data_IF_353800891884
#
_entry.id   IF_353800891884
#
_cell.length_a   1.000
_cell.length_b   1.000
_cell.length_c   1.000
_cell.angle_alpha   90.00
_cell.angle_beta   90.00
_cell.angle_gamma   90.00
#
_symmetry.space_group_name_H-M   'P 1'
#
loop_
_entity.id
_entity.type
_entity.pdbx_description
1 polymer ?
#
# COMPACT_ATOMS: atom_id res chain seq x y z
N UNK A 1 27.71 1.28 -16.37
CA UNK A 1 26.71 0.94 -15.58
C UNK A 1 27.65 -0.68 -14.92
N UNK A 2 27.09 -1.03 -13.83
CA UNK A 2 27.57 -2.27 -12.87
C UNK A 2 26.29 -3.21 -13.58
N UNK A 3 27.01 -3.88 -14.33
CA UNK A 3 26.47 -5.28 -15.07
C UNK A 3 25.46 -6.11 -13.37
N UNK A 4 24.66 -6.42 -14.21
CA UNK A 4 23.88 -7.55 -13.21
C UNK A 4 24.09 -8.83 -13.37
N UNK A 5 24.66 -9.36 -12.13
CA UNK A 5 24.97 -10.49 -12.17
C UNK A 5 24.20 -11.65 -11.17
N UNK A 6 24.35 -12.42 -10.85
CA UNK A 6 23.62 -13.30 -9.08
C UNK A 6 24.89 -13.05 -8.10
N UNK A 7 26.23 -12.26 -8.40
CA UNK A 7 27.07 -12.07 -7.43
C UNK A 7 26.93 -10.80 -6.96
N UNK A 8 26.42 -9.64 -8.18
CA UNK A 8 25.35 -8.14 -7.33
C UNK A 8 24.59 -8.92 -6.64
N UNK A 9 23.70 -9.16 -7.31
CA UNK A 9 22.43 -9.45 -6.90
C UNK A 9 22.09 -10.06 -4.97
N UNK A 10 23.51 -10.68 -5.22
CA UNK A 10 23.83 -11.78 -3.70
C UNK A 10 24.45 -10.65 -2.77
N UNK A 11 25.35 -9.57 -3.74
CA UNK A 11 26.09 -8.70 -2.90
C UNK A 11 25.21 -7.45 -1.95
N UNK A 12 23.95 -7.03 -2.96
CA UNK A 12 22.89 -6.34 -2.44
C UNK A 12 21.87 -6.60 -1.46
N UNK A 13 21.59 -7.96 -1.79
CA UNK A 13 20.77 -8.86 -0.67
C UNK A 13 21.64 -9.40 0.81
N UNK A 14 23.35 -9.40 0.86
CA UNK A 14 23.46 -9.50 2.03
C UNK A 14 23.89 -8.24 2.68
N UNK A 15 24.24 -6.60 1.68
CA UNK A 15 24.32 -5.56 2.29
C UNK A 15 22.59 -5.23 2.68
N UNK A 16 21.64 -5.37 1.99
CA UNK A 16 19.92 -5.43 3.30
C UNK A 16 19.76 -6.34 4.42
N UNK A 17 20.31 -7.24 4.18
CA UNK A 17 20.36 -8.08 5.64
C UNK A 17 21.29 -7.50 6.92
N UNK A 18 22.50 -6.87 6.76
CA UNK A 18 23.28 -6.52 7.51
C UNK A 18 22.42 -5.20 8.26
N UNK A 19 21.63 -3.99 7.63
CA UNK A 19 21.06 -3.21 7.95
C UNK A 19 19.49 -3.34 8.20
N UNK A 20 19.27 -2.81 9.13
CA UNK A 20 17.11 -2.59 9.13
C UNK A 20 16.64 -1.06 8.72
N UNK A 21 17.95 -0.33 8.17
CA UNK A 21 17.65 0.64 6.63
C UNK A 21 17.73 0.24 5.63
N UNK A 22 16.62 0.71 4.63
CA UNK A 22 16.38 0.17 3.35
C UNK A 22 17.65 1.25 2.61
N UNK A 23 18.36 0.59 1.68
CA UNK A 23 19.38 0.97 1.09
C UNK A 23 19.22 1.27 -0.33
N UNK A 24 19.76 3.13 -0.75
CA UNK A 24 19.49 3.40 -2.06
C UNK A 24 19.82 2.03 -3.41
N UNK A 25 18.85 2.27 -4.36
CA UNK A 25 19.08 1.26 -5.53
C UNK A 25 19.00 2.11 -6.70
N UNK A 26 19.28 2.30 -7.86
CA UNK A 26 19.37 2.61 -9.59
C UNK A 26 17.76 2.73 -9.40
N UNK A 27 17.32 4.05 -10.10
CA UNK A 27 15.71 4.11 -10.19
C UNK A 27 15.28 2.86 -11.30
N UNK A 28 16.08 2.18 -12.28
CA UNK A 28 15.74 1.21 -13.11
C UNK A 28 16.29 0.06 -12.61
N UNK A 29 16.42 -0.30 -11.75
CA UNK A 29 17.57 -1.72 -11.14
C UNK A 29 16.46 -2.73 -11.73
N UNK A 30 15.50 -2.49 -11.38
CA UNK A 30 14.29 -3.68 -11.68
C UNK A 30 14.42 -4.30 -13.10
N UNK A 31 14.29 -2.82 -13.90
CA UNK A 31 14.15 -3.05 -15.34
C UNK A 31 15.56 -3.85 -16.20
N UNK A 32 16.75 -3.17 -15.58
CA UNK A 32 18.00 -3.90 -15.78
C UNK A 32 17.73 -5.72 -15.67
N UNK A 33 17.02 -5.76 -14.17
CA UNK A 33 17.09 -7.59 -13.85
C UNK A 33 15.98 -8.21 -14.86
N UNK A 34 15.03 -7.57 -15.37
CA UNK A 34 13.81 -8.07 -15.94
C UNK A 34 14.45 -8.08 -17.60
N UNK A 35 15.43 -7.03 -18.34
CA UNK A 35 16.07 -7.11 -19.47
C UNK A 35 16.84 -8.26 -19.28
N UNK A 36 17.83 -8.63 -18.21
CA UNK A 36 18.76 -9.78 -18.19
C UNK A 36 18.16 -11.14 -18.34
N UNK A 37 16.92 -11.16 -17.16
CA UNK A 37 16.06 -12.64 -17.35
C UNK A 37 15.62 -12.96 -18.65
N UNK A 38 15.39 -12.21 -19.30
CA UNK A 38 14.60 -11.83 -20.85
C UNK A 38 16.23 -12.59 -21.50
N UNK A 39 16.95 -12.03 -21.31
CA UNK A 39 18.34 -12.75 -22.05
C UNK A 39 18.64 -13.78 -21.34
N UNK A 40 18.78 -14.49 -20.30
CA UNK A 40 19.29 -15.55 -19.71
C UNK A 40 18.15 -16.89 -20.46
N UNK A 41 16.81 -16.53 -20.11
CA UNK A 41 15.63 -17.11 -21.52
C UNK A 41 16.41 -17.42 -22.12
N UNK A 42 16.74 -17.37 -23.42
CA UNK A 42 17.21 -17.67 -24.81
C UNK A 42 18.31 -18.66 -24.50
N UNK A 43 19.32 -18.72 -23.54
CA UNK A 43 19.69 -19.90 -23.77
C UNK A 43 19.47 -21.22 -22.33
N UNK A 44 18.87 -22.25 -23.69
CA UNK A 44 18.69 -23.51 -23.24
C UNK A 44 19.22 -24.96 -22.75
N UNK A 45 20.64 -24.49 -22.71
CA UNK A 45 21.49 -25.40 -22.12
C UNK A 45 20.82 -25.72 -20.43
N UNK A 46 21.82 -26.79 -20.11
CA UNK A 46 21.26 -27.07 -18.65
C UNK A 46 21.74 -25.96 -17.56
N UNK A 47 22.84 -25.96 -17.77
CA UNK A 47 23.36 -24.96 -17.08
C UNK A 47 22.96 -23.43 -17.28
N UNK A 48 22.55 -23.09 -18.45
CA UNK A 48 21.63 -21.78 -18.46
C UNK A 48 20.53 -22.23 -17.99
N UNK A 49 19.49 -22.89 -17.53
CA UNK A 49 18.68 -22.71 -17.20
C UNK A 49 19.14 -22.83 -15.49
N UNK A 50 20.48 -23.74 -14.68
CA UNK A 50 20.41 -23.78 -13.19
C UNK A 50 21.38 -22.08 -13.16
N UNK A 51 21.41 -21.10 -13.94
CA UNK A 51 21.91 -20.26 -13.79
C UNK A 51 20.84 -19.24 -13.53
N UNK A 52 20.06 -19.39 -14.47
CA UNK A 52 18.67 -18.12 -14.54
C UNK A 52 17.85 -18.74 -12.84
N UNK A 53 17.58 -19.96 -12.78
CA UNK A 53 16.90 -20.23 -11.63
C UNK A 53 17.59 -19.67 -10.44
N UNK A 54 18.84 -20.00 -10.07
CA UNK A 54 19.76 -19.76 -9.03
C UNK A 54 19.80 -17.83 -9.30
N UNK A 55 19.75 -17.15 -9.99
CA UNK A 55 19.81 -15.62 -10.38
C UNK A 55 18.25 -15.49 -10.01
N UNK A 56 17.11 -15.59 -10.61
CA UNK A 56 15.79 -15.67 -10.29
C UNK A 56 15.62 -15.71 -8.72
N UNK A 57 15.55 -17.02 -8.11
CA UNK A 57 15.92 -16.90 -6.97
C UNK A 57 16.00 -15.85 -5.40
N UNK A 58 17.71 -15.54 -6.22
CA UNK A 58 18.34 -14.29 -5.26
C UNK A 58 17.58 -13.09 -5.33
N UNK A 59 17.01 -12.90 -7.18
CA UNK A 59 15.85 -11.56 -7.20
C UNK A 59 15.24 -11.60 -5.94
N UNK A 60 14.67 -12.70 -6.47
CA UNK A 60 13.11 -12.62 -5.88
C UNK A 60 13.16 -12.50 -3.77
N UNK A 61 14.46 -13.21 -3.25
CA UNK A 61 14.72 -13.00 -2.18
C UNK A 61 15.28 -11.30 -1.83
N UNK A 62 15.76 -10.66 -2.69
CA UNK A 62 16.34 -8.93 -2.92
C UNK A 62 14.54 -8.79 -2.56
N UNK A 63 13.75 -8.65 -3.16
CA UNK A 63 12.28 -7.92 -3.63
C UNK A 63 12.18 -8.24 -2.30
N UNK A 64 11.84 -9.52 -1.46
CA UNK A 64 10.70 -10.08 -0.76
C UNK A 64 11.24 -9.39 0.89
N UNK A 65 12.98 -8.97 0.68
CA UNK A 65 13.78 -8.68 2.37
C UNK A 65 13.82 -7.02 2.15
N UNK A 66 13.31 -6.06 0.74
CA UNK A 66 13.34 -4.70 0.31
C UNK A 66 11.79 -4.13 0.97
N UNK A 67 10.64 -4.95 -0.02
CA UNK A 67 9.19 -5.17 0.20
C UNK A 67 9.23 -5.25 1.87
N UNK A 68 9.33 -6.40 2.62
CA UNK A 68 9.69 -6.25 4.47
C UNK A 68 10.13 -4.70 5.14
N UNK A 69 11.06 -4.44 4.50
CA UNK A 69 11.39 -2.72 4.77
C UNK A 69 11.00 -1.64 4.29
N UNK A 70 10.14 -1.63 3.41
CA UNK A 70 9.37 -0.65 2.88
C UNK A 70 7.97 -0.77 3.62
N UNK A 71 7.18 -1.96 4.38
CA UNK A 71 6.42 -1.69 4.80
C UNK A 71 6.70 -1.28 6.21
N UNK A 72 8.06 -1.84 6.68
CA UNK A 72 8.27 -0.74 7.80
C UNK A 72 8.31 0.77 7.70
N UNK A 73 9.04 1.01 6.92
CA UNK A 73 8.96 2.63 6.63
C UNK A 73 7.37 3.35 6.29
N UNK A 74 6.59 2.32 5.76
CA UNK A 74 5.50 3.00 5.78
C UNK A 74 4.62 2.65 7.25
N UNK A 75 4.88 1.97 8.27
CA UNK A 75 4.43 1.68 9.49
C UNK A 75 5.37 2.75 10.47
N UNK A 76 6.09 3.19 10.09
CA UNK A 76 7.21 4.50 11.07
C UNK A 76 6.76 5.53 10.32
N UNK A 77 6.18 5.72 9.04
CA UNK A 77 6.13 6.94 8.46
C UNK A 77 7.65 7.31 7.80
N UNK A 78 8.16 6.76 7.30
CA UNK A 78 10.08 7.25 7.66
C UNK A 78 9.93 7.58 6.12
N UNK A 79 10.64 8.34 5.33
CA UNK A 79 10.78 8.99 4.01
C UNK A 79 11.77 7.51 3.23
N UNK A 80 11.51 7.14 1.91
CA UNK A 80 12.17 6.98 1.37
C UNK A 80 13.94 7.28 0.74
N UNK A 81 14.95 5.98 1.02
CA UNK A 81 16.42 6.65 0.37
C UNK A 81 16.16 7.19 -0.96
N UNK A 82 17.04 8.11 -1.31
CA UNK A 82 17.35 8.40 -2.38
C UNK A 82 18.59 7.78 -3.41
N UNK A 83 18.63 7.20 -4.39
CA UNK A 83 17.49 6.78 -4.74
C UNK A 83 17.20 5.32 -5.37
N UNK A 84 15.81 5.27 -5.72
CA UNK A 84 15.31 4.11 -5.01
C UNK A 84 14.68 3.49 -6.27
N UNK A 85 14.17 2.10 -6.62
CA UNK A 85 13.54 1.64 -7.86
C UNK A 85 12.32 1.87 -8.42
N UNK A 86 11.90 2.54 -9.11
CA UNK A 86 10.62 3.26 -9.72
C UNK A 86 9.12 2.25 -8.85
N UNK A 87 9.76 0.91 -9.45
CA UNK A 87 8.75 -0.32 -8.90
C UNK A 87 8.02 -0.22 -7.11
N UNK A 88 9.57 0.24 -6.69
CA UNK A 88 9.41 0.20 -5.08
C UNK A 88 8.57 2.00 -4.54
N UNK A 89 8.81 2.54 -5.67
CA UNK A 89 8.36 4.08 -5.18
C UNK A 89 6.94 3.89 -5.31
N UNK A 90 6.61 3.24 -6.52
CA UNK A 90 5.19 3.48 -6.91
C UNK A 90 4.39 2.41 -5.89
N UNK A 91 4.87 1.10 -5.21
CA UNK A 91 4.26 0.41 -4.53
C UNK A 91 4.07 1.41 -3.17
N UNK A 92 5.37 1.72 -2.24
CA UNK A 92 5.19 2.55 -1.66
C UNK A 92 3.86 3.30 -1.35
N UNK A 93 3.89 4.43 -2.43
CA UNK A 93 2.81 5.34 -2.53
C UNK A 93 1.01 4.95 -2.65
N UNK A 94 1.56 3.83 -3.63
CA UNK A 94 -0.18 2.88 -3.43
C UNK A 94 -0.62 2.60 -2.11
N UNK A 95 0.75 2.13 -1.37
CA UNK A 95 -0.03 1.08 -0.28
C UNK A 95 -0.46 2.67 0.97
N UNK A 96 0.73 3.74 1.28
CA UNK A 96 -0.06 4.88 1.57
C UNK A 96 -1.04 5.45 1.39
N UNK A 97 -1.33 5.72 -0.31
CA UNK A 97 -2.77 6.35 -0.51
C UNK A 97 -3.91 5.59 0.23
N UNK A 98 -4.02 3.91 0.40
CA UNK A 98 -4.79 3.44 0.39
C UNK A 98 -4.93 2.69 2.43
N UNK A 99 -3.99 3.22 2.91
CA UNK A 99 -3.84 3.83 4.33
C UNK A 99 -4.29 5.08 4.70
N UNK A 100 -3.92 5.94 3.83
CA UNK A 100 -4.74 7.31 3.77
C UNK A 100 -6.15 7.13 3.85
N UNK A 101 -6.72 6.18 3.02
CA UNK A 101 -8.18 6.27 2.56
C UNK A 101 -8.94 5.46 3.72
N UNK A 102 -8.24 4.24 4.42
CA UNK A 102 -8.96 3.63 5.53
C UNK A 102 -9.22 4.79 6.64
N UNK A 103 -7.75 5.34 7.23
CA UNK A 103 -8.47 6.57 8.31
C UNK A 103 -9.07 7.06 7.91
N UNK A 104 -9.52 8.25 6.65
CA UNK A 104 -10.25 8.86 6.67
C UNK A 104 -11.68 8.59 7.09
N UNK A 105 -12.03 7.04 6.49
CA UNK A 105 -13.38 6.18 6.68
C UNK A 105 -13.44 5.47 8.07
N UNK A 106 -12.63 6.37 8.81
CA UNK A 106 -13.03 6.12 10.42
C UNK A 106 -12.78 7.19 11.64
N UNK A 107 -12.80 8.15 10.79
CA UNK A 107 -13.30 9.95 11.81
C UNK A 107 -14.69 9.89 11.60
N UNK A 108 -15.52 8.97 12.32
CA UNK A 108 -16.56 9.43 12.91
C UNK A 108 -17.00 10.50 12.98
N UNK A 109 -17.76 11.31 11.65
CA UNK A 109 -18.69 12.43 11.50
C UNK A 109 -19.50 12.50 12.85
N UNK A 110 -19.57 13.81 13.72
CA UNK A 110 -20.87 14.73 14.82
C UNK A 110 -21.84 15.01 13.79
N UNK A 111 -22.87 14.62 14.04
CA UNK A 111 -24.06 14.81 12.73
C UNK A 111 -24.87 15.43 14.60
N UNK A 112 -25.18 16.95 14.20
CA UNK A 112 -26.74 17.27 14.68
C UNK A 112 -28.31 17.29 14.54
N UNK A 113 -28.75 16.06 15.05
CA UNK A 113 -30.19 16.02 14.51
C UNK A 113 -30.82 17.03 14.28
N UNK A 114 -31.69 17.23 13.74
CA UNK A 114 -32.67 18.29 13.37
C UNK A 114 -34.13 18.15 13.70
N UNK A 115 -34.57 17.24 13.72
CA UNK A 115 -36.02 16.70 13.97
C UNK A 115 -35.91 14.93 14.30
N UNK A 116 -36.88 14.89 15.14
CA UNK A 116 -37.15 13.23 16.10
C UNK A 116 -37.71 12.67 14.47
N UNK A 117 -37.16 11.43 14.49
CA UNK A 117 -37.05 10.26 13.91
C UNK A 117 -37.39 8.85 14.17
N UNK A 118 -38.53 8.62 13.99
CA UNK A 118 -38.47 6.69 14.41
C UNK A 118 -36.87 6.00 13.48
N UNK A 119 -36.84 4.66 13.76
CA UNK A 119 -35.97 4.07 13.86
C UNK A 119 -36.63 3.80 12.02
N UNK A 120 -36.02 3.90 11.25
CA UNK A 120 -35.95 3.93 9.29
C UNK A 120 -35.20 3.00 9.11
N UNK A 121 -35.31 1.93 7.40
CA UNK A 121 -34.46 1.61 6.76
C UNK A 121 -34.02 2.01 5.71
N UNK A 122 -33.20 2.37 5.32
CA UNK A 122 -32.35 2.88 4.26
C UNK A 122 -33.06 2.14 2.97
N UNK A 123 -32.62 3.07 1.99
CA UNK A 123 -32.35 2.30 0.42
C UNK A 123 -31.70 0.90 0.33
N UNK A 124 -30.91 1.29 0.79
CA UNK A 124 -29.70 0.24 0.99
C UNK A 124 -30.05 -1.16 2.38
N UNK A 125 -31.08 -1.16 2.88
CA UNK A 125 -31.39 -2.10 4.05
C UNK A 125 -30.62 -1.50 5.33
N UNK A 126 -30.35 -0.51 5.25
CA UNK A 126 -29.22 -0.22 6.84
C UNK A 126 -30.18 0.31 7.83
N UNK A 127 -30.52 0.29 8.93
CA UNK A 127 -31.40 0.90 10.07
C UNK A 127 -30.35 2.22 10.87
N UNK A 128 -31.37 2.99 10.47
CA UNK A 128 -31.28 4.58 11.27
C UNK A 128 -31.74 4.98 12.03
N UNK A 129 -31.52 5.11 13.19
CA UNK A 129 -32.64 5.57 14.23
C UNK A 129 -32.72 4.77 15.65
N UNK A 130 -33.70 5.10 15.80
CA UNK A 130 -34.22 5.77 16.50
C UNK A 130 -33.54 7.12 16.90
N UNK A 131 -33.68 8.46 16.47
CA UNK A 131 -32.60 9.71 16.95
C UNK A 131 -34.02 11.18 17.55
N UNK A 132 -33.58 11.98 18.39
CA UNK A 132 -34.22 13.04 18.75
C UNK A 132 -33.67 13.96 18.36
N UNK A 133 -34.38 15.33 18.04
CA UNK A 133 -34.33 16.55 17.91
C UNK A 133 -33.13 17.22 18.93
N UNK A 134 -32.04 17.69 18.47
CA UNK A 134 -30.91 18.15 19.09
C UNK A 134 -29.56 17.37 19.66
N UNK A 135 -29.92 15.74 19.55
CA UNK A 135 -29.32 14.99 19.32
C UNK A 135 -27.93 14.61 18.95
N UNK A 136 -26.98 14.94 19.15
CA UNK A 136 -25.45 14.28 18.31
C UNK A 136 -25.30 13.26 18.79
N UNK A 137 -25.03 12.87 17.33
CA UNK A 137 -24.69 11.12 17.11
C UNK A 137 -23.18 10.99 16.19
N UNK A 138 -22.64 10.29 16.82
CA UNK A 138 -21.32 10.08 15.62
C UNK A 138 -21.74 9.20 15.00
N UNK A 139 -21.21 8.77 13.52
CA UNK A 139 -21.41 8.43 12.43
C UNK A 139 -20.10 8.19 12.02
N UNK A 140 -19.40 7.04 11.42
CA UNK A 140 -18.67 6.43 10.63
C UNK A 140 -18.79 5.80 9.20
N UNK A 141 -20.50 5.50 8.82
CA UNK A 141 -20.85 4.78 7.51
C UNK A 141 -21.28 6.08 7.00
N UNK A 142 -20.32 7.21 5.73
CA UNK A 142 -20.41 7.99 4.30
C UNK A 142 -21.80 7.51 4.38
N UNK A 143 -22.32 6.61 3.79
CA UNK A 143 -24.01 6.65 3.35
C UNK A 143 -24.96 6.93 4.16
N UNK A 144 -24.60 6.43 5.56
CA UNK A 144 -25.60 6.87 6.46
C UNK A 144 -25.65 8.26 6.57
N UNK A 145 -24.66 8.98 6.76
CA UNK A 145 -23.91 10.64 6.49
C UNK A 145 -24.96 10.79 5.63
N UNK A 146 -24.81 10.79 4.37
CA UNK A 146 -25.09 11.10 3.22
C UNK A 146 -26.42 10.91 2.66
N UNK A 147 -27.25 10.01 3.69
CA UNK A 147 -28.27 9.87 3.99
C UNK A 147 -29.58 10.90 4.72
N UNK A 148 -29.02 11.48 5.42
CA UNK A 148 -28.61 12.22 6.52
C UNK A 148 -29.19 13.43 6.11
N UNK A 149 -27.96 14.01 5.55
CA UNK A 149 -27.89 15.47 5.26
C UNK A 149 -28.69 15.56 3.87
N UNK A 150 -28.95 14.65 2.92
CA UNK A 150 -29.79 14.89 1.77
C UNK A 150 -31.30 14.83 2.14
N UNK A 151 -31.84 14.02 3.33
CA UNK A 151 -32.99 14.61 3.65
C UNK A 151 -32.94 15.54 4.89
N UNK A 152 -31.95 16.30 4.94
CA UNK A 152 -32.26 17.28 6.22
C UNK A 152 -32.26 16.90 7.31
N UNK A 153 -32.60 15.80 7.47
CA UNK A 153 -32.37 15.46 8.95
C UNK A 153 -31.28 15.28 10.11
N UNK A 154 -30.26 16.01 9.43
CA UNK A 154 -29.48 16.53 10.66
C UNK A 154 -28.20 17.51 9.80
N UNK A 155 -27.44 17.86 10.66
CA UNK A 155 -26.20 18.86 9.88
C UNK A 155 -24.93 18.63 10.26
N UNK A 156 -24.01 18.36 9.65
CA UNK A 156 -22.38 18.48 10.25
C UNK A 156 -21.87 19.19 11.72
N UNK A 157 -21.53 19.17 12.44
CA UNK A 157 -21.12 19.68 13.95
C UNK A 157 -19.87 20.10 13.55
#
# INVERSE_FOLDING_TARGET
MEEITPEVIFSKLQAERKTGELLPLPVDFYEQIDKEIENLKKNQSVEGKQYLENFTRLVNQLRERRTQKLLIYLAYNKQLPQPIPRSEENLFKKIKAIMNEETKSVQAKRIKINLDIPEIITPDGNKIGPFSKDQIIEIDDDKQIEYILQNKIGELV
#
